data_IF_576587417622
#
_entry.id   IF_576587417622
#
_cell.length_a   1.000
_cell.length_b   1.000
_cell.length_c   1.000
_cell.angle_alpha   90.00
_cell.angle_beta   90.00
_cell.angle_gamma   90.00
#
_symmetry.space_group_name_H-M   'P 1'
#
loop_
_entity.id
_entity.type
_entity.pdbx_description
1 polymer ?
#
# COMPACT_ATOMS: atom_id res chain seq x y z
N UNK A 1 12.94 -25.51 8.93
CA UNK A 1 11.56 -24.83 7.54
C UNK A 1 10.16 -24.55 8.32
N UNK A 2 9.81 -25.45 9.60
CA UNK A 2 8.54 -25.10 10.19
C UNK A 2 8.50 -23.78 10.93
N UNK A 3 9.68 -23.30 11.93
CA UNK A 3 9.67 -22.07 12.66
C UNK A 3 10.19 -21.28 11.28
N UNK A 4 10.62 -20.98 10.43
CA UNK A 4 11.07 -20.24 9.20
C UNK A 4 9.33 -19.64 8.44
N UNK A 5 8.73 -20.99 8.51
CA UNK A 5 7.39 -20.48 7.78
C UNK A 5 6.65 -19.63 8.82
N UNK A 6 7.07 -19.93 10.38
CA UNK A 6 5.90 -19.65 10.92
C UNK A 6 6.59 -18.08 11.43
N UNK A 7 7.96 -17.92 11.76
CA UNK A 7 8.63 -16.36 11.25
C UNK A 7 8.00 -15.56 10.25
N UNK A 8 7.96 -16.52 9.46
CA UNK A 8 7.19 -15.30 8.14
C UNK A 8 5.85 -14.67 8.04
N UNK A 9 5.19 -15.67 8.38
CA UNK A 9 3.52 -15.27 8.18
C UNK A 9 3.59 -14.88 10.04
N UNK A 10 4.27 -14.75 11.15
CA UNK A 10 3.84 -13.88 11.74
C UNK A 10 4.28 -12.50 11.29
N UNK A 11 5.36 -12.66 11.37
CA UNK A 11 6.31 -11.25 10.56
C UNK A 11 5.33 -10.37 9.45
N UNK A 12 4.88 -10.89 8.82
CA UNK A 12 3.69 -10.43 7.75
C UNK A 12 2.57 -10.07 8.65
N UNK A 13 1.77 -10.65 9.63
CA UNK A 13 1.17 -10.54 9.94
C UNK A 13 0.57 -9.35 11.05
N UNK A 14 2.34 -9.11 11.70
CA UNK A 14 2.71 -8.00 12.78
C UNK A 14 2.69 -6.44 11.99
N UNK A 15 3.46 -6.75 10.68
CA UNK A 15 4.20 -5.69 9.61
C UNK A 15 2.57 -5.10 8.88
N UNK A 16 1.49 -5.73 8.81
CA UNK A 16 0.72 -5.61 8.47
C UNK A 16 -0.31 -4.64 9.21
N UNK A 17 -0.35 -5.37 10.61
CA UNK A 17 -1.11 -4.81 12.07
C UNK A 17 -0.55 -3.32 11.94
N UNK A 18 1.45 -3.21 11.99
CA UNK A 18 1.19 -1.80 12.44
C UNK A 18 1.42 -1.16 11.98
N UNK A 19 1.22 -1.56 9.99
CA UNK A 19 1.00 -0.66 9.07
C UNK A 19 -0.36 0.32 9.27
N UNK A 20 -1.50 -0.83 9.24
CA UNK A 20 -3.05 -0.07 9.57
C UNK A 20 -2.76 0.65 10.89
N UNK A 21 -2.48 0.48 11.92
CA UNK A 21 -2.39 1.09 12.99
C UNK A 21 -2.09 2.63 12.86
N UNK A 22 -0.25 2.37 12.16
CA UNK A 22 0.11 3.82 11.81
C UNK A 22 -0.53 4.69 10.70
N UNK A 23 -0.95 3.90 9.61
CA UNK A 23 -2.39 4.94 8.78
C UNK A 23 -3.59 5.50 9.73
N UNK A 24 -3.83 4.41 10.30
CA UNK A 24 -5.25 4.98 11.15
C UNK A 24 -4.90 6.73 12.04
N UNK A 25 -3.77 6.08 12.61
CA UNK A 25 -2.89 7.43 13.54
C UNK A 25 -2.50 8.23 12.71
N UNK A 26 -1.86 8.35 11.86
CA UNK A 26 -1.33 9.37 10.73
C UNK A 26 -2.80 10.56 10.73
N UNK A 27 -3.95 9.24 9.81
CA UNK A 27 -4.99 10.17 9.33
C UNK A 27 -5.89 10.95 10.57
N UNK A 28 -6.02 10.17 12.15
CA UNK A 28 -6.37 10.69 13.12
C UNK A 28 -5.84 12.27 13.13
N UNK A 29 -4.66 12.05 13.08
CA UNK A 29 -3.57 13.22 13.72
C UNK A 29 -4.52 14.42 12.84
N UNK A 30 -3.31 14.16 11.05
CA UNK A 30 -4.09 14.98 10.16
C UNK A 30 -5.42 15.64 10.20
N UNK A 31 -6.86 14.69 10.38
CA UNK A 31 -8.00 15.07 10.62
C UNK A 31 -7.50 15.99 11.56
N UNK A 32 -7.60 16.07 13.05
CA UNK A 32 -7.58 16.61 13.95
C UNK A 32 -6.96 18.22 13.83
N UNK A 33 -5.75 17.93 12.71
CA UNK A 33 -4.51 19.53 12.59
C UNK A 33 -5.55 20.15 11.48
N UNK A 34 -6.79 19.80 10.97
CA UNK A 34 -7.88 20.61 10.20
C UNK A 34 -7.29 20.06 8.70
N UNK A 35 -6.80 18.95 8.51
CA UNK A 35 -6.08 18.80 7.05
C UNK A 35 -7.62 17.75 6.60
N UNK A 36 -8.04 18.98 5.06
CA UNK A 36 -8.85 18.05 4.09
C UNK A 36 -8.97 16.41 4.16
N UNK A 37 -10.18 16.05 4.50
CA UNK A 37 -10.40 14.09 3.97
C UNK A 37 -9.59 13.72 2.71
N UNK A 38 -9.85 14.47 1.70
CA UNK A 38 -9.32 14.09 0.37
C UNK A 38 -7.68 14.27 0.27
N UNK A 39 -7.22 15.22 0.73
CA UNK A 39 -5.80 15.05 1.35
C UNK A 39 -5.38 14.43 2.08
N UNK A 40 -6.14 13.57 3.33
CA UNK A 40 -5.66 12.65 4.33
C UNK A 40 -5.53 10.98 3.14
N UNK A 41 -6.72 11.11 2.26
CA UNK A 41 -6.98 10.09 1.35
C UNK A 41 -5.96 9.83 0.27
N UNK A 42 -5.72 11.02 -0.51
CA UNK A 42 -4.30 10.81 -1.64
C UNK A 42 -3.13 10.91 -0.74
N UNK A 43 -2.41 11.11 0.16
CA UNK A 43 -1.04 11.23 0.62
C UNK A 43 -1.09 9.91 1.69
N UNK A 44 -1.82 10.65 3.04
CA UNK A 44 -1.79 9.20 3.99
C UNK A 44 -1.74 7.99 3.63
N UNK A 45 -3.16 7.42 3.57
CA UNK A 45 -3.79 6.46 3.26
C UNK A 45 -2.97 5.96 1.63
N UNK A 46 -2.75 6.84 0.80
CA UNK A 46 -2.27 6.38 -0.40
C UNK A 46 -0.69 5.83 0.19
N UNK A 47 0.03 6.58 0.68
CA UNK A 47 1.29 5.94 1.42
C UNK A 47 1.28 4.96 2.71
N UNK A 48 0.29 4.91 3.11
CA UNK A 48 -0.04 3.78 4.47
C UNK A 48 -0.02 2.37 3.77
N UNK A 49 -0.97 2.63 2.34
CA UNK A 49 -1.09 1.17 2.05
C UNK A 49 0.09 0.05 1.40
N UNK A 50 0.96 0.79 0.73
CA UNK A 50 2.41 0.55 0.16
C UNK A 50 3.27 0.67 1.42
N UNK A 51 3.46 0.97 2.70
CA UNK A 51 4.40 1.11 3.70
C UNK A 51 5.07 -0.13 3.77
N UNK A 52 4.34 -1.14 4.29
CA UNK A 52 5.01 -2.47 3.95
C UNK A 52 5.56 -2.99 3.30
N UNK A 53 4.96 -2.74 1.68
CA UNK A 53 6.05 -3.09 0.60
C UNK A 53 7.07 -2.41 0.55
N UNK A 54 7.27 -0.86 0.82
CA UNK A 54 8.62 -0.43 1.28
C UNK A 54 9.13 -0.86 1.83
N UNK A 55 8.64 -0.96 3.32
CA UNK A 55 9.41 -1.55 4.09
C UNK A 55 10.48 -3.09 3.92
N UNK A 56 9.93 -4.29 3.54
CA UNK A 56 9.67 -5.90 2.90
C UNK A 56 11.40 -5.31 1.52
N UNK A 57 10.89 -4.30 0.50
CA UNK A 57 11.54 -4.00 -0.27
C UNK A 57 13.29 -3.09 0.10
N UNK A 58 13.15 -2.57 0.80
CA UNK A 58 14.35 -1.58 1.06
C UNK A 58 15.32 -2.83 2.31
N UNK A 59 14.73 -3.50 3.27
CA UNK A 59 15.20 -4.55 4.00
C UNK A 59 15.64 -5.68 3.07
N UNK A 60 14.92 -5.86 1.58
CA UNK A 60 15.95 -6.93 1.30
C UNK A 60 16.95 -5.83 0.48
N UNK A 61 16.96 -4.92 0.15
CA UNK A 61 17.91 -4.30 -0.88
C UNK A 61 19.15 -4.24 0.18
N UNK A 62 18.49 -3.66 1.55
CA UNK A 62 20.00 -3.61 2.88
C UNK A 62 20.47 -4.42 2.89
N UNK A 63 19.57 -6.20 2.83
CA UNK A 63 20.04 -6.75 3.58
C UNK A 63 21.19 -8.05 1.95
N UNK A 64 21.67 -7.32 0.92
CA UNK A 64 21.72 -7.85 -0.20
C UNK A 64 21.25 -8.52 -1.15
N UNK A 65 19.68 -8.43 -1.11
CA UNK A 65 18.90 -9.08 -2.34
C UNK A 65 17.92 -8.15 -2.80
N UNK A 66 18.39 -7.34 -3.58
CA UNK A 66 18.19 -6.72 -4.44
C UNK A 66 17.20 -7.15 -5.51
N UNK A 67 17.45 -8.46 -6.00
CA UNK A 67 16.09 -9.37 -6.79
C UNK A 67 14.73 -9.64 -5.84
N UNK A 68 14.99 -9.80 -4.48
CA UNK A 68 13.49 -9.71 -3.66
C UNK A 68 12.36 -8.60 -3.41
N UNK A 69 13.71 -7.40 -3.72
CA UNK A 69 13.49 -5.81 -3.42
C UNK A 69 12.41 -5.43 -4.72
N UNK A 70 13.02 -5.62 -5.75
CA UNK A 70 13.13 -5.40 -7.13
C UNK A 70 11.03 -6.58 -7.48
N UNK A 71 11.41 -7.53 -7.25
CA UNK A 71 10.43 -8.68 -7.37
C UNK A 71 9.23 -8.30 -6.72
N UNK A 72 9.50 -7.70 -5.15
CA UNK A 72 8.62 -7.57 -4.56
C UNK A 72 7.48 -5.83 -4.80
N UNK A 73 8.46 -5.21 -5.17
CA UNK A 73 8.53 -3.51 -6.05
C UNK A 73 6.98 -3.65 -7.23
N UNK A 74 8.03 -4.57 -8.33
CA UNK A 74 6.94 -4.61 -9.64
C UNK A 74 5.78 -5.84 -9.41
N UNK A 75 5.87 -6.49 -8.31
CA UNK A 75 4.59 -7.62 -8.10
C UNK A 75 3.57 -7.34 -7.61
N UNK A 76 4.10 -6.49 -6.86
CA UNK A 76 2.74 -6.10 -5.69
C UNK A 76 2.06 -4.89 -6.83
N UNK A 77 2.65 -4.16 -7.58
CA UNK A 77 1.88 -3.54 -8.52
C UNK A 77 1.26 -4.36 -9.63
N UNK A 78 2.24 -5.55 -10.31
CA UNK A 78 0.99 -6.39 -11.01
C UNK A 78 -0.37 -6.68 -10.50
N UNK A 79 0.14 -7.31 -9.11
CA UNK A 79 -1.36 -8.05 -8.41
C UNK A 79 -2.36 -7.31 -7.88
N UNK A 80 -1.92 -5.58 -8.07
CA UNK A 80 -2.74 -4.64 -7.51
C UNK A 80 -3.50 -4.30 -9.10
N UNK A 81 -3.12 -4.46 -9.80
CA UNK A 81 -3.43 -4.43 -11.15
C UNK A 81 -4.54 -5.51 -11.46
N UNK A 82 -3.59 -6.60 -11.60
CA UNK A 82 -4.61 -7.67 -12.33
C UNK A 82 -5.25 -8.55 -11.21
N UNK A 83 -4.96 -8.53 -10.04
CA UNK A 83 -5.72 -9.40 -9.08
C UNK A 83 -6.39 -8.23 -8.58
N UNK A 84 -6.52 -7.24 -7.88
CA UNK A 84 -7.31 -6.63 -7.08
C UNK A 84 -8.27 -5.62 -8.09
N UNK A 85 -7.56 -4.31 -8.77
CA UNK A 85 -8.31 -4.01 -9.63
C UNK A 85 -9.29 -4.69 -10.52
N UNK A 86 -8.71 -5.70 -11.22
CA UNK A 86 -9.16 -6.79 -11.92
C UNK A 86 -10.61 -7.96 -11.31
N UNK A 87 -10.33 -8.18 -9.85
CA UNK A 87 -11.49 -8.96 -8.91
C UNK A 87 -12.64 -7.81 -9.20
N UNK A 88 -12.30 -6.65 -8.17
CA UNK A 88 -13.10 -5.14 -8.37
C UNK A 88 -13.86 -4.77 -8.97
N UNK A 89 -13.34 -4.74 -10.52
CA UNK A 89 -14.12 -5.04 -11.92
C UNK A 89 -15.26 -5.56 -12.36
N UNK A 90 -14.71 -7.01 -11.78
CA UNK A 90 -15.41 -7.99 -11.92
C UNK A 90 -17.12 -8.32 -11.38
N UNK A 91 -17.04 -7.44 -9.99
CA UNK A 91 -17.82 -7.71 -9.56
C UNK A 91 -18.98 -6.41 -9.38
N UNK A 92 -18.11 -4.99 -9.22
CA UNK A 92 -18.67 -4.07 -9.05
C UNK A 92 -17.78 -3.30 -10.37
N UNK A 93 -18.51 -2.60 -11.71
CA UNK A 93 -18.30 -1.99 -12.89
C UNK A 93 -17.43 -0.42 -12.06
N UNK A 94 -16.20 -0.40 -12.37
CA UNK A 94 -15.35 1.14 -11.86
C UNK A 94 -15.84 2.00 -13.12
N UNK A 95 -16.74 3.14 -12.80
CA UNK A 95 -16.95 3.76 -13.52
C UNK A 95 -15.67 5.40 -13.16
N UNK A 96 -15.00 5.25 -14.20
CA UNK A 96 -14.02 6.93 -14.12
C UNK A 96 -14.39 8.07 -14.62
N UNK A 97 -14.76 8.77 -13.84
CA UNK A 97 -15.13 9.83 -14.43
C UNK A 97 -14.10 11.09 -14.79
N UNK A 98 -14.43 12.02 -15.74
CA UNK A 98 -12.70 12.75 -16.50
C UNK A 98 -12.99 13.60 -15.64
N UNK A 99 -13.11 14.05 -14.29
CA UNK A 99 -12.95 15.37 -13.50
C UNK A 99 -12.16 14.73 -12.54
N UNK A 100 -12.17 13.45 -12.08
CA UNK A 100 -11.04 12.65 -11.44
C UNK A 100 -10.19 12.43 -11.59
N UNK A 101 -9.81 12.06 -13.23
CA UNK A 101 -8.80 12.12 -14.11
C UNK A 101 -7.94 13.60 -14.41
N UNK A 102 -8.83 14.30 -14.49
CA UNK A 102 -8.11 15.62 -14.58
C UNK A 102 -7.53 16.15 -13.44
N UNK A 103 -8.12 16.18 -12.44
CA UNK A 103 -8.16 16.66 -10.84
C UNK A 103 -6.61 15.76 -10.30
N UNK A 104 -6.41 14.15 -10.38
CA UNK A 104 -5.11 13.37 -10.04
C UNK A 104 -4.32 13.26 -11.03
N UNK A 105 -4.70 13.46 -12.29
CA UNK A 105 -3.08 13.04 -12.75
C UNK A 105 -2.45 14.81 -13.37
N UNK A 106 -2.49 15.48 -12.65
CA UNK A 106 -1.54 16.44 -12.82
C UNK A 106 -0.59 16.94 -11.05
N UNK A 107 -1.07 15.31 -10.38
CA UNK A 107 -0.75 15.72 -9.11
C UNK A 107 -0.05 14.58 -8.84
N UNK A 108 -0.02 13.59 -9.48
CA UNK A 108 1.08 12.43 -9.49
C UNK A 108 2.34 12.87 -10.77
#
# INVERSE_FOLDING_TARGET
MLLNFLSVVAGFAILIWGADRFVLGASATARNLGVPPLIVGLTVVGFGTSAPEMLVSGLAAWNGNPGISVGNALGSNIANIGLVIGATALVAPINVHSNTLRREFPLL
#
